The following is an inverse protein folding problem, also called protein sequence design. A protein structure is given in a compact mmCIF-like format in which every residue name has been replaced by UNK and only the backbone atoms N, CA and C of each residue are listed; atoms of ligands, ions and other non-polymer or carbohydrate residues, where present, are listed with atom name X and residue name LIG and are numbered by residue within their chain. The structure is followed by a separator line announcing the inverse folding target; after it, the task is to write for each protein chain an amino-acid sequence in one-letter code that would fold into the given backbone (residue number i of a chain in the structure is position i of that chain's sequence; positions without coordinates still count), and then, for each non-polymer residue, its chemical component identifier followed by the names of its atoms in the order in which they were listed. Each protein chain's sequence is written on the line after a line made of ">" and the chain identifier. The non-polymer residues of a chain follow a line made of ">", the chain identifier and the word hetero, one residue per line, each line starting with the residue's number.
data_IF_562913755793
#
_entry.id   IF_562913755793
#
_cell.length_a   1.000
_cell.length_b   1.000
_cell.length_c   1.000
_cell.angle_alpha   90.00
_cell.angle_beta   90.00
_cell.angle_gamma   90.00
#
_symmetry.space_group_name_H-M   'P 1'
#
loop_
_entity.id
_entity.type
_entity.pdbx_description
1 polymer ?
#
# COMPACT_ATOMS: atom_id res chain seq x y z
N UNK A 1 4.31 -30.91 27.91
CA UNK A 1 4.91 -29.69 27.97
C UNK A 1 6.29 -29.68 27.21
N UNK A 2 5.57 -29.34 25.62
CA UNK A 2 6.95 -29.16 25.13
C UNK A 2 6.32 -28.22 23.88
N UNK A 3 7.15 -26.73 24.34
CA UNK A 3 6.58 -25.49 23.81
C UNK A 3 7.71 -25.65 22.74
N UNK A 4 6.80 -26.11 21.53
CA UNK A 4 7.73 -25.64 19.83
C UNK A 4 7.71 -24.21 19.83
N UNK A 5 8.51 -22.94 20.16
CA UNK A 5 7.97 -22.22 19.89
C UNK A 5 8.91 -22.20 18.47
N UNK A 6 8.78 -22.58 17.84
CA UNK A 6 9.44 -22.06 16.37
C UNK A 6 9.26 -20.86 16.14
N UNK A 7 10.04 -20.05 16.74
CA UNK A 7 10.67 -18.85 16.41
C UNK A 7 11.10 -19.04 14.60
N UNK A 8 10.64 -18.63 13.65
CA UNK A 8 10.80 -19.00 12.39
C UNK A 8 11.65 -17.40 12.54
N UNK A 9 13.15 -17.81 12.68
CA UNK A 9 14.05 -16.98 12.11
C UNK A 9 13.96 -16.78 10.48
N UNK A 10 13.26 -15.66 10.21
CA UNK A 10 13.79 -15.46 8.74
C UNK A 10 14.73 -15.90 8.01
N UNK A 11 15.12 -16.34 7.10
CA UNK A 11 16.32 -16.10 6.97
C UNK A 11 16.34 -14.92 5.72
N UNK A 12 17.27 -13.97 5.93
CA UNK A 12 17.45 -12.14 5.86
C UNK A 12 17.08 -12.36 4.08
N UNK A 13 18.00 -13.45 3.86
CA UNK A 13 17.56 -13.58 2.31
C UNK A 13 16.16 -13.89 1.42
N UNK A 14 15.37 -14.06 2.64
CA UNK A 14 13.53 -13.61 1.54
C UNK A 14 13.35 -12.24 1.49
N UNK A 15 13.63 -11.26 1.98
CA UNK A 15 13.14 -10.19 1.79
C UNK A 15 13.55 -9.57 0.77
N UNK A 16 14.41 -10.16 0.48
CA UNK A 16 15.40 -9.14 -0.83
C UNK A 16 14.08 -9.73 -2.34
N UNK A 17 14.68 -8.82 -3.18
CA UNK A 17 14.18 -8.83 -4.60
C UNK A 17 14.88 -10.07 -5.39
N UNK A 18 14.63 -11.24 -6.08
CA UNK A 18 15.65 -11.94 -6.58
C UNK A 18 15.92 -11.00 -8.03
N UNK A 19 17.19 -11.35 -8.44
CA UNK A 19 17.51 -10.71 -9.30
C UNK A 19 17.28 -10.61 -10.81
N UNK A 20 16.16 -11.46 -11.08
CA UNK A 20 15.14 -11.03 -11.90
C UNK A 20 14.03 -10.57 -12.13
N UNK A 21 13.70 -10.04 -10.30
CA UNK A 21 12.69 -8.99 -10.80
C UNK A 21 13.21 -7.50 -10.15
N UNK A 22 14.10 -7.51 -9.45
CA UNK A 22 15.15 -6.13 -9.54
C UNK A 22 15.11 -5.15 -10.30
N UNK A 23 15.32 -5.29 -12.03
CA UNK A 23 15.14 -4.69 -13.32
C UNK A 23 13.97 -4.18 -12.89
N UNK A 24 12.45 -5.14 -12.71
CA UNK A 24 11.38 -4.57 -13.21
C UNK A 24 11.15 -3.72 -12.30
N UNK A 25 11.13 -3.86 -11.22
CA UNK A 25 10.90 -3.07 -9.77
C UNK A 25 11.71 -1.34 -10.03
N UNK A 26 12.91 -1.76 -9.77
CA UNK A 26 13.60 -0.89 -10.39
C UNK A 26 13.13 0.28 -11.60
N UNK A 27 12.57 -0.18 -12.75
CA UNK A 27 12.31 0.37 -13.50
C UNK A 27 10.36 0.86 -13.08
N UNK A 28 9.64 0.41 -12.87
CA UNK A 28 8.37 1.08 -11.55
C UNK A 28 8.79 1.91 -10.81
N UNK A 29 9.58 1.54 -10.05
CA UNK A 29 10.29 2.55 -9.26
C UNK A 29 10.79 3.84 -10.03
N UNK A 30 11.67 4.23 -11.03
CA UNK A 30 12.20 5.22 -11.53
C UNK A 30 10.80 5.97 -12.26
N UNK A 31 9.92 5.04 -12.99
CA UNK A 31 8.68 5.67 -13.60
C UNK A 31 7.72 6.36 -12.57
N UNK A 32 7.49 5.74 -11.19
CA UNK A 32 6.89 6.38 -10.05
C UNK A 32 7.36 7.84 -9.70
N UNK A 33 9.02 7.82 -9.27
CA UNK A 33 9.71 9.05 -8.99
C UNK A 33 9.64 9.68 -10.09
N UNK A 34 9.41 9.71 -11.35
CA UNK A 34 9.34 10.65 -12.60
C UNK A 34 8.00 11.07 -12.44
N UNK A 35 7.14 10.32 -12.19
CA UNK A 35 5.48 10.61 -11.98
C UNK A 35 5.53 12.27 -10.83
N UNK A 36 6.43 11.32 -9.57
CA UNK A 36 6.16 12.29 -8.55
C UNK A 36 6.78 13.66 -9.02
N UNK A 37 8.06 13.88 -8.89
CA UNK A 37 8.80 14.69 -10.20
C UNK A 37 7.89 15.85 -10.64
N UNK A 38 7.10 14.89 -11.78
CA UNK A 38 6.56 15.72 -12.31
C UNK A 38 5.54 16.64 -12.01
N UNK A 39 4.53 15.88 -11.04
CA UNK A 39 3.58 16.52 -10.25
C UNK A 39 3.94 17.61 -9.26
N UNK A 40 4.84 17.42 -8.72
CA UNK A 40 5.28 18.12 -7.31
C UNK A 40 6.68 18.92 -7.61
N UNK A 41 7.36 18.64 -8.30
CA UNK A 41 8.44 19.51 -8.78
C UNK A 41 9.51 18.94 -7.68
N UNK A 42 10.90 20.02 -7.29
CA UNK A 42 11.99 19.33 -6.39
C UNK A 42 10.98 19.79 -5.00
N UNK A 43 11.35 19.15 -4.16
CA UNK A 43 10.77 19.41 -2.54
C UNK A 43 11.19 18.06 -1.79
N UNK A 44 10.60 18.64 -0.51
CA UNK A 44 10.32 17.70 0.39
C UNK A 44 9.61 16.26 0.50
N UNK A 45 8.61 16.45 -0.65
CA UNK A 45 7.48 15.64 -1.08
C UNK A 45 8.03 14.63 -2.16
N UNK A 46 8.95 14.96 -3.04
CA UNK A 46 9.34 14.14 -3.59
C UNK A 46 10.25 13.46 -3.34
N UNK A 47 11.34 13.88 -1.92
CA UNK A 47 11.78 13.13 -1.09
C UNK A 47 10.98 12.00 -0.23
N UNK A 48 9.84 12.07 0.10
CA UNK A 48 8.83 11.51 0.83
C UNK A 48 8.27 10.60 0.04
N UNK A 49 8.05 11.15 -1.52
CA UNK A 49 7.13 9.97 -1.69
C UNK A 49 7.70 8.82 -2.78
N UNK A 50 9.05 9.44 -3.11
CA UNK A 50 9.99 8.18 -3.77
C UNK A 50 10.19 6.84 -2.50
N UNK A 51 10.44 7.52 -1.20
CA UNK A 51 10.96 6.52 -0.36
C UNK A 51 9.39 5.66 0.09
N UNK A 52 8.02 6.08 -0.41
CA UNK A 52 6.32 6.18 0.06
C UNK A 52 6.55 4.91 -0.96
N UNK A 53 6.55 5.15 -2.33
CA UNK A 53 6.45 4.29 -3.69
C UNK A 53 7.64 3.32 -3.22
N UNK A 54 8.76 3.63 -3.29
CA UNK A 54 9.81 2.55 -2.97
C UNK A 54 9.33 1.10 -2.20
N UNK A 55 8.55 1.33 -1.07
CA UNK A 55 8.18 0.73 0.16
C UNK A 55 7.04 -0.51 -0.65
N UNK A 56 6.12 0.65 -1.07
CA UNK A 56 5.05 0.06 -1.84
C UNK A 56 5.14 -0.67 -2.74
N UNK A 57 6.38 -0.36 -3.84
CA UNK A 57 6.60 -1.75 -4.85
C UNK A 57 7.18 -2.79 -3.91
N UNK A 58 7.98 -2.84 -2.77
CA UNK A 58 8.80 -3.73 -2.35
C UNK A 58 7.54 -4.62 -1.78
N UNK A 59 6.40 -4.06 -0.87
CA UNK A 59 5.51 -5.09 -0.27
C UNK A 59 4.41 -5.50 -0.89
N UNK A 60 4.30 -4.94 -2.28
CA UNK A 60 3.56 -5.44 -3.31
C UNK A 60 4.39 -6.63 -4.18
N UNK A 61 5.63 -6.26 -3.91
CA UNK A 61 6.21 -7.42 -4.59
C UNK A 61 6.53 -8.63 -4.31
N UNK A 62 7.03 -8.79 -2.71
CA UNK A 62 6.38 -9.70 -1.58
C UNK A 62 5.26 -9.88 -1.68
N UNK A 63 3.64 -9.63 -1.54
CA UNK A 63 2.66 -9.99 -1.86
C UNK A 63 2.37 -10.60 -3.18
N UNK A 64 2.57 -10.75 -4.47
CA UNK A 64 2.64 -11.27 -5.36
C UNK A 64 3.47 -12.81 -5.50
N UNK A 65 4.83 -12.36 -4.48
CA UNK A 65 5.86 -13.71 -4.53
C UNK A 65 5.22 -14.42 -3.36
N UNK A 66 4.72 -14.20 -2.22
CA UNK A 66 5.13 -15.11 -0.92
C UNK A 66 3.53 -15.00 -0.73
N UNK A 67 2.50 -14.24 -1.09
CA UNK A 67 1.75 -13.76 -0.67
C UNK A 67 1.36 -13.38 1.10
N UNK A 68 2.24 -12.77 1.61
CA UNK A 68 2.38 -12.43 2.76
C UNK A 68 2.80 -10.64 2.64
N UNK A 69 2.83 -9.98 3.57
CA UNK A 69 3.36 -8.23 3.94
C UNK A 69 3.74 -8.44 5.59
N UNK A 70 4.94 -8.65 5.89
CA UNK A 70 5.86 -8.64 6.43
C UNK A 70 5.58 -7.42 7.31
N UNK A 71 5.02 -7.83 8.76
CA UNK A 71 5.34 -6.76 9.76
C UNK A 71 6.61 -6.27 9.90
N UNK A 72 7.54 -6.88 9.47
CA UNK A 72 9.23 -6.00 9.49
C UNK A 72 9.42 -4.89 8.98
N UNK A 73 8.31 -5.04 7.82
CA UNK A 73 8.44 -3.68 6.95
C UNK A 73 7.03 -2.75 7.19
N UNK A 74 5.99 -3.08 6.90
CA UNK A 74 5.03 -2.88 7.33
C UNK A 74 4.62 -1.68 8.53
N UNK A 75 5.17 -2.35 9.55
CA UNK A 75 5.47 -1.48 10.82
C UNK A 75 5.76 -0.24 11.25
N UNK A 76 7.82 -0.65 10.22
CA UNK A 76 8.58 0.43 10.28
C UNK A 76 7.49 1.59 8.94
N UNK A 77 7.26 1.08 8.41
CA UNK A 77 6.32 1.87 6.90
C UNK A 77 5.34 2.92 7.96
N UNK A 78 4.66 2.30 8.94
CA UNK A 78 3.25 2.86 9.26
C UNK A 78 3.97 4.06 10.65
N UNK A 79 4.87 3.43 11.22
CA UNK A 79 5.60 4.15 12.02
C UNK A 79 6.09 6.17 11.37
N UNK A 80 7.34 5.32 10.60
CA UNK A 80 7.45 6.51 9.32
C UNK A 80 6.62 7.71 8.78
N UNK A 81 5.14 6.94 8.37
CA UNK A 81 4.34 7.70 8.14
C UNK A 81 3.85 8.73 9.31
N UNK A 82 3.50 8.65 10.39
CA UNK A 82 3.60 9.30 11.31
C UNK A 82 4.43 9.89 11.79
N UNK A 83 6.12 9.99 12.12
CA UNK A 83 6.87 10.51 11.94
C UNK A 83 7.20 11.44 10.84
N UNK A 84 6.88 10.98 9.87
CA UNK A 84 6.72 12.36 9.23
C UNK A 84 5.61 13.41 8.97
N UNK A 85 4.42 13.39 9.57
CA UNK A 85 3.78 13.71 9.73
C UNK A 85 3.88 15.04 11.13
N UNK A 86 4.42 14.20 12.00
CA UNK A 86 5.04 14.87 13.02
C UNK A 86 5.69 15.78 12.87
N UNK A 87 7.33 15.56 12.15
CA UNK A 87 7.82 16.22 11.47
C UNK A 87 7.20 17.52 10.62
N UNK A 88 5.85 17.88 10.27
CA UNK A 88 5.42 18.47 9.51
C UNK A 88 5.74 19.01 8.11
N UNK A 89 6.95 17.58 7.81
CA UNK A 89 7.09 16.60 5.92
C UNK A 89 5.80 16.80 5.30
N UNK A 90 4.88 16.45 5.82
CA UNK A 90 4.05 15.89 4.63
C UNK A 90 2.47 16.43 5.16
N UNK A 91 1.70 16.81 6.51
CA UNK A 91 0.39 16.87 6.37
C UNK A 91 0.48 16.77 8.11
N UNK A 92 -0.62 17.74 8.61
CA UNK A 92 -1.28 17.82 9.72
C UNK A 92 -1.26 16.52 10.80
N UNK A 93 -0.83 16.22 11.84
CA UNK A 93 -0.86 14.68 12.54
C UNK A 93 -1.69 14.33 12.28
N UNK A 94 -3.52 14.82 12.73
CA UNK A 94 -4.65 15.18 12.84
C UNK A 94 -4.74 14.10 11.45
N UNK A 95 -4.88 14.86 10.40
CA UNK A 95 -5.13 13.68 9.25
C UNK A 95 -4.39 12.86 8.92
N UNK A 96 -3.12 12.64 9.53
CA UNK A 96 -2.26 11.02 9.04
C UNK A 96 -3.15 10.10 10.13
N UNK A 97 -3.32 10.76 11.44
CA UNK A 97 -4.13 9.66 12.28
C UNK A 97 -5.61 9.47 11.70
N UNK A 98 -6.43 10.03 11.22
CA UNK A 98 -7.54 10.25 10.42
C UNK A 98 -7.52 9.24 9.20
N UNK A 99 -6.71 9.71 8.43
CA UNK A 99 -6.51 8.65 7.68
C UNK A 99 -6.09 7.36 7.54
N UNK A 100 -4.91 7.17 8.95
CA UNK A 100 -4.53 5.56 8.98
C UNK A 100 -5.79 4.61 9.54
N UNK A 101 -6.85 5.46 10.86
CA UNK A 101 -7.85 4.62 11.61
C UNK A 101 -9.11 4.67 10.52
N UNK A 102 -8.96 5.54 9.57
CA UNK A 102 -10.30 5.13 8.38
C UNK A 102 -9.70 3.89 8.06
N UNK A 103 -8.69 3.40 6.99
CA UNK A 103 -7.85 3.02 6.43
C UNK A 103 -8.01 1.44 7.22
N UNK A 104 -7.47 1.75 8.24
CA UNK A 104 -7.66 0.48 9.51
C UNK A 104 -8.97 -0.27 9.86
N UNK A 105 -9.90 0.75 9.99
CA UNK A 105 -10.88 0.35 10.59
C UNK A 105 -11.54 -0.48 9.53
N UNK A 106 -12.03 0.24 8.47
CA UNK A 106 -12.30 -0.19 7.03
C UNK A 106 -11.57 -1.62 6.87
N UNK A 107 -10.88 -1.84 7.19
CA UNK A 107 -9.88 -2.97 6.04
C UNK A 107 -10.21 -4.30 7.36
N UNK A 108 -10.13 -3.51 8.73
CA UNK A 108 -10.43 -4.76 9.84
C UNK A 108 -11.60 -5.08 9.86
N UNK A 109 -12.94 -3.95 9.60
CA UNK A 109 -14.45 -4.68 9.38
C UNK A 109 -14.47 -5.69 7.92
N UNK A 110 -13.58 -5.49 6.76
CA UNK A 110 -13.57 -6.23 5.70
C UNK A 110 -12.79 -7.15 5.81
N UNK A 111 -11.67 -7.12 6.84
CA UNK A 111 -10.96 -8.75 7.22
C UNK A 111 -12.28 -10.08 8.00
N UNK A 112 -12.90 -9.07 8.94
CA UNK A 112 -13.79 -9.84 9.64
C UNK A 112 -14.96 -10.49 8.94
N UNK A 113 -15.33 -9.54 7.77
CA UNK A 113 -16.30 -9.84 7.34
C UNK A 113 -16.36 -10.65 5.99
N UNK A 114 -15.27 -10.96 5.87
CA UNK A 114 -14.32 -11.97 4.64
C UNK A 114 -14.27 -13.31 4.84
N UNK A 115 -14.18 -13.64 6.53
CA UNK A 115 -14.23 -15.22 7.36
C UNK A 115 -13.16 -15.56 6.67
N UNK A 116 -11.83 -15.17 6.57
CA UNK A 116 -10.37 -15.65 6.35
C UNK A 116 -10.47 -15.94 4.57
N UNK A 117 -11.17 -14.96 3.91
CA UNK A 117 -10.72 -14.50 2.77
C UNK A 117 -9.84 -13.25 1.93
N UNK A 118 -9.33 -12.51 3.51
CA UNK A 118 -8.38 -11.72 3.37
C UNK A 118 -7.09 -11.45 4.71
N UNK A 119 -6.12 -11.30 3.60
CA UNK A 119 -4.89 -10.93 4.88
C UNK A 119 -4.73 -10.34 6.12
N UNK A 120 -4.60 -10.79 6.88
CA UNK A 120 -4.18 -9.09 8.16
C UNK A 120 -2.99 -8.24 7.78
N UNK A 121 -2.54 -9.26 6.95
CA UNK A 121 -1.52 -7.81 6.00
C UNK A 121 -1.87 -7.03 5.43
N UNK A 122 -2.71 -6.67 4.93
CA UNK A 122 -3.62 -6.04 4.27
C UNK A 122 -4.37 -4.91 5.08
N UNK A 123 -4.98 -4.87 6.32
CA UNK A 123 -5.13 -4.25 7.13
C UNK A 123 -3.84 -3.73 7.69
N UNK A 124 -2.80 -4.15 7.92
CA UNK A 124 -1.89 -3.23 9.01
C UNK A 124 -0.91 -2.13 7.43
N UNK A 125 -1.26 -2.72 6.26
CA UNK A 125 -0.93 -2.07 4.74
C UNK A 125 -1.60 -0.79 4.54
N UNK A 126 -2.90 -1.01 4.38
CA UNK A 126 -3.85 0.15 4.18
C UNK A 126 -3.79 1.34 5.37
N UNK A 127 -3.61 0.81 6.97
CA UNK A 127 -3.59 1.83 7.92
C UNK A 127 -2.12 2.20 7.81
N UNK A 128 -1.16 1.84 7.40
CA UNK A 128 0.32 2.27 7.16
C UNK A 128 0.13 3.56 6.36
N UNK A 129 -0.79 3.07 4.49
CA UNK A 129 -0.75 3.89 3.41
C UNK A 129 -1.54 5.19 4.34
N UNK A 130 -2.67 4.58 5.00
CA UNK A 130 -3.20 6.05 5.67
C UNK A 130 -2.66 7.29 6.59
N UNK A 131 -1.82 6.45 6.92
CA UNK A 131 -0.77 7.37 8.02
C UNK A 131 -0.25 8.13 6.96
N UNK A 132 0.33 7.70 5.91
CA UNK A 132 1.08 8.47 4.45
C UNK A 132 0.24 9.96 4.08
N UNK A 133 -0.56 9.29 3.98
CA UNK A 133 -1.62 10.27 2.94
C UNK A 133 -2.89 10.76 3.06
N UNK A 134 -3.05 10.53 4.69
CA UNK A 134 -4.28 11.69 5.59
C UNK A 134 -5.71 11.21 4.48
N UNK A 135 -6.58 11.67 5.67
CA UNK A 135 -7.98 10.96 5.50
C UNK A 135 -8.15 11.07 3.96
N UNK A 136 -8.34 12.54 3.10
CA UNK A 136 -8.88 12.89 2.14
C UNK A 136 -8.19 11.68 0.89
N UNK A 137 -6.97 12.17 0.88
CA UNK A 137 -6.42 10.80 0.10
C UNK A 137 -5.82 9.14 -0.06
N UNK A 138 -6.44 8.98 1.78
CA UNK A 138 -6.75 7.65 1.88
C UNK A 138 -7.92 7.10 1.29
N UNK A 139 -8.57 7.79 1.02
CA UNK A 139 -10.21 7.49 0.53
C UNK A 139 -10.19 7.21 -0.73
N UNK A 140 -9.36 8.20 -1.63
CA UNK A 140 -9.44 8.07 -3.04
C UNK A 140 -8.11 6.70 -3.19
N UNK A 141 -7.08 6.11 -2.46
CA UNK A 141 -6.42 4.90 -2.23
C UNK A 141 -6.87 4.17 -2.62
N UNK A 142 -8.04 4.23 -1.37
CA UNK A 142 -8.42 2.86 -1.15
C UNK A 142 -9.69 2.27 -2.23
N UNK A 143 -10.10 3.64 -3.00
CA UNK A 143 -11.34 3.37 -4.12
C UNK A 143 -10.50 3.14 -5.67
N UNK A 144 -9.36 3.66 -5.28
CA UNK A 144 -8.86 3.23 -6.84
C UNK A 144 -8.13 1.71 -6.54
N UNK A 145 -7.28 1.08 -5.21
CA UNK A 145 -7.19 0.13 -4.86
C UNK A 145 -8.67 -1.22 -5.21
N UNK A 146 -9.60 -0.63 -4.74
CA UNK A 146 -10.72 -1.82 -5.22
C UNK A 146 -11.06 -1.84 -6.80
N UNK A 147 -11.29 -0.44 -6.98
CA UNK A 147 -11.22 -0.91 -8.50
C UNK A 147 -10.24 -1.47 -9.71
N UNK A 148 -8.93 -1.12 -9.05
CA UNK A 148 -7.93 -1.94 -9.71
C UNK A 148 -8.11 -3.59 -9.56
N UNK A 149 -8.46 -3.84 -8.43
CA UNK A 149 -8.37 -5.15 -7.40
C UNK A 149 -10.03 -6.00 -8.16
N UNK A 150 -10.84 -5.18 -8.64
CA UNK A 150 -11.67 -5.48 -8.85
C UNK A 150 -11.84 -5.88 -10.69
N UNK A 151 -11.53 -4.93 -11.11
CA UNK A 151 -11.02 -5.26 -12.71
C UNK A 151 -10.21 -6.91 -12.67
N UNK A 152 -9.14 -6.39 -12.05
CA UNK A 152 -8.16 -7.91 -12.02
C UNK A 152 -9.06 -9.04 -11.77
N UNK A 153 -10.21 -9.25 -10.56
CA UNK A 153 -10.36 -10.35 -10.16
C UNK A 153 -11.66 -10.34 -11.35
N UNK A 154 -12.22 -9.74 -11.93
CA UNK A 154 -12.91 -10.04 -13.00
C UNK A 154 -12.67 -10.24 -14.02
N UNK A 155 -11.34 -10.28 -14.81
CA UNK A 155 -10.24 -10.34 -15.72
C UNK A 155 -10.35 -11.77 -15.58
N UNK A 156 -9.55 -12.01 -14.01
CA UNK A 156 -9.34 -13.79 -13.98
C UNK A 156 -10.47 -14.44 -13.88
N UNK A 157 -11.45 -14.08 -13.31
CA UNK A 157 -12.68 -14.78 -13.50
C UNK A 157 -13.41 -15.38 -14.95
N UNK A 158 -13.38 -14.35 -15.77
CA UNK A 158 -13.96 -14.09 -17.02
C UNK A 158 -12.80 -15.15 -18.40
N UNK A 159 -11.07 -15.20 -17.75
CA UNK A 159 -10.62 -15.87 -18.54
C UNK A 159 -10.43 -17.19 -17.49
N UNK A 160 -10.95 -17.55 -16.92
CA UNK A 160 -10.87 -19.32 -16.04
C UNK A 160 -9.97 -19.48 -15.68
N UNK A 161 -9.01 -18.34 -15.42
CA UNK A 161 -7.54 -18.53 -14.98
C UNK A 161 -7.41 -19.05 -13.36
N UNK A 162 -8.84 -18.32 -12.73
CA UNK A 162 -8.83 -18.45 -11.12
C UNK A 162 -10.04 -18.84 -11.14
N UNK A 163 -10.18 -19.55 -10.01
CA UNK A 163 -11.66 -19.77 -9.69
C UNK A 163 -12.03 -18.36 -8.53
N UNK A 164 -13.40 -19.26 -7.57
CA UNK A 164 -14.11 -17.87 -7.43
C UNK A 164 -13.69 -17.75 -5.70
N UNK A 165 -12.87 -18.88 -5.12
CA UNK A 165 -12.32 -19.82 -3.85
C UNK A 165 -10.81 -19.27 -4.11
N UNK A 166 -9.98 -18.92 -4.97
CA UNK A 166 -8.90 -18.54 -5.23
C UNK A 166 -8.24 -16.91 -4.22
N UNK A 167 -7.30 -17.22 -3.65
CA UNK A 167 -7.40 -15.63 -3.06
C UNK A 167 -6.06 -14.90 -3.90
N UNK A 168 -7.16 -13.73 -3.94
CA UNK A 168 -5.91 -13.17 -4.76
C UNK A 168 -4.70 -11.72 -4.07
N UNK A 169 -4.15 -12.13 -4.41
CA UNK A 169 -3.05 -10.96 -3.58
C UNK A 169 -3.72 -9.53 -3.60
N UNK A 170 -3.98 -8.80 -2.77
CA UNK A 170 -4.59 -7.84 -2.53
C UNK A 170 -3.42 -6.16 -2.74
N UNK A 171 -2.27 -6.91 -1.92
CA UNK A 171 -1.45 -5.62 -1.73
C UNK A 171 -0.62 -5.17 -2.52
N UNK A 172 -0.49 -5.09 -4.39
CA UNK A 172 -0.45 -4.57 -5.23
C UNK A 172 -1.47 -3.87 -5.54
N UNK A 173 -2.65 -4.17 -5.56
CA UNK A 173 -3.79 -2.94 -6.19
C UNK A 173 -3.97 -2.29 -5.24
N UNK A 174 -3.35 -2.59 -3.49
CA UNK A 174 -3.39 -1.49 -2.39
C UNK A 174 -2.09 -0.13 -2.50
N UNK A 175 -1.10 -0.87 -3.22
CA UNK A 175 0.05 -0.10 -3.26
C UNK A 175 -0.07 1.01 -4.71
N UNK A 176 -0.82 0.42 -5.62
CA UNK A 176 -1.28 0.84 -6.54
C UNK A 176 -1.78 2.00 -6.46
N UNK A 177 -2.72 1.86 -6.22
CA UNK A 177 -3.72 3.07 -5.16
C UNK A 177 -3.28 3.79 -4.41
N UNK A 178 -2.21 3.72 -3.65
CA UNK A 178 -1.55 4.12 -2.62
C UNK A 178 -0.58 5.23 -3.68
N UNK A 179 -0.30 4.45 -4.36
CA UNK A 179 0.92 5.78 -5.40
C UNK A 179 0.14 6.24 -6.32
N UNK A 180 -1.10 5.94 -7.07
CA UNK A 180 -1.98 7.04 -7.38
C UNK A 180 -2.60 8.22 -6.60
N UNK A 181 -2.91 7.79 -5.22
CA UNK A 181 -3.22 8.94 -4.57
C UNK A 181 -2.19 9.57 -4.10
N UNK A 182 -1.15 9.61 -3.76
CA UNK A 182 -0.05 10.32 -3.59
C UNK A 182 0.62 11.63 -4.92
N UNK A 183 0.47 10.54 -5.93
CA UNK A 183 0.95 12.02 -7.30
C UNK A 183 -0.68 12.86 -7.26
N UNK A 184 -1.69 12.15 -7.39
CA UNK A 184 -2.94 13.00 -7.37
C UNK A 184 -4.29 13.04 -6.35
N UNK A 185 -4.08 12.58 -5.44
CA UNK A 185 -5.30 12.43 -4.70
C UNK A 185 -5.71 13.53 -4.65
N UNK A 186 -5.16 14.10 -4.09
CA UNK A 186 -5.54 16.16 -3.72
C UNK A 186 -6.16 16.61 -4.83
N UNK A 187 -5.57 16.57 -5.99
CA UNK A 187 -6.26 16.86 -7.36
C UNK A 187 -8.07 16.03 -7.53
N UNK A 188 -7.57 14.97 -7.51
CA UNK A 188 -8.79 14.02 -7.21
C UNK A 188 -10.11 14.52 -6.64
N UNK A 189 -9.48 14.80 -5.38
CA UNK A 189 -10.24 15.25 -4.07
C UNK A 189 -11.10 16.29 -4.26
N UNK A 190 -10.22 17.53 -5.11
CA UNK A 190 -10.65 18.84 -5.27
C UNK A 190 -12.00 18.81 -6.62
N UNK A 191 -11.76 18.32 -7.39
CA UNK A 191 -12.12 17.96 -8.81
C UNK A 191 -13.54 17.38 -7.93
N UNK A 192 -13.64 16.47 -7.41
CA UNK A 192 -15.31 15.96 -6.52
C UNK A 192 -15.74 16.91 -5.64
N UNK A 193 -14.99 18.07 -5.22
CA UNK A 193 -15.61 18.89 -4.69
C UNK A 193 -16.25 20.12 -6.01
N UNK A 194 -15.55 20.40 -6.77
CA UNK A 194 -16.36 20.96 -8.13
C UNK A 194 -15.21 22.09 -8.15
N UNK A 195 -13.73 22.29 -7.25
CA UNK A 195 -13.04 23.25 -7.33
C UNK A 195 -12.15 23.06 -7.75
N UNK A 196 -12.10 22.56 -9.26
CA UNK A 196 -10.69 22.05 -9.84
C UNK A 196 -10.66 23.51 -10.90
#
# INVERSE_FOLDING_TARGET
>A
MRTEVAVMREPAGRLVPSRRSAPVLALLWTLACAGIFAMHGIGVRLFVGTLFSAVLLWLAFLDVRDGFLYDCITLPFAFAGVAFSAGGLTMPLIDAILGGTLCGVLFYCLYIAARGGMGGGDVKFALGIGLWLGWESAIIAVWTAFLIGGMMAAFLLLTRRKGRRDALPFGPCLAAGGDLAFLCGDVIWRLYWGLA
#
